data_IF_029816731186
#
_entry.id   IF_029816731186
#
_cell.length_a   1.000
_cell.length_b   1.000
_cell.length_c   1.000
_cell.angle_alpha   90.00
_cell.angle_beta   90.00
_cell.angle_gamma   90.00
#
_symmetry.space_group_name_H-M   'P 1'
#
loop_
_entity.id
_entity.type
_entity.pdbx_description
1 polymer ?
#
# COMPACT_ATOMS: atom_id res chain seq x y z
N UNK A 1 6.88 -19.93 -13.74
CA UNK A 1 5.75 -20.12 -13.71
C UNK A 1 5.62 -19.32 -12.84
N UNK A 2 4.26 -18.09 -12.74
CA UNK A 2 3.39 -17.20 -11.48
C UNK A 2 2.62 -18.31 -11.07
N UNK A 3 2.63 -18.00 -9.31
CA UNK A 3 1.78 -19.01 -8.76
C UNK A 3 0.77 -18.58 -7.90
N UNK A 4 -0.46 -18.43 -8.18
CA UNK A 4 -1.66 -17.98 -7.07
C UNK A 4 -1.76 -18.64 -5.65
N UNK A 5 -2.12 -18.43 -4.43
CA UNK A 5 -2.33 -19.50 -3.45
C UNK A 5 -3.27 -18.40 -3.03
N UNK A 6 -4.47 -19.26 -2.97
CA UNK A 6 -5.82 -18.65 -2.44
C UNK A 6 -6.02 -19.04 -0.98
N UNK A 7 -5.99 -18.09 0.21
CA UNK A 7 -6.59 -18.83 0.80
C UNK A 7 -7.44 -18.21 2.35
N UNK A 8 -8.27 -18.75 2.80
CA UNK A 8 -9.26 -18.39 3.32
C UNK A 8 -9.06 -18.82 4.87
N UNK A 9 -9.16 -17.47 5.75
CA UNK A 9 -9.24 -17.85 7.24
C UNK A 9 -10.49 -18.97 7.64
N UNK A 10 -9.90 -19.85 9.18
CA UNK A 10 -10.46 -20.67 9.28
C UNK A 10 -12.33 -19.59 9.99
N UNK A 11 -11.22 -18.64 10.35
CA UNK A 11 -12.68 -17.45 11.23
C UNK A 11 -12.28 -16.33 10.81
N UNK A 12 -13.84 -15.77 10.26
CA UNK A 12 -13.09 -13.97 10.04
C UNK A 12 -12.69 -12.98 10.72
N UNK A 13 -11.85 -13.37 11.57
CA UNK A 13 -11.77 -12.42 13.00
C UNK A 13 -12.03 -11.34 13.05
N UNK A 14 -11.88 -10.30 13.54
CA UNK A 14 -11.98 -9.06 14.17
C UNK A 14 -14.02 -9.15 13.67
N UNK A 15 -14.18 -9.62 12.50
CA UNK A 15 -15.46 -9.41 11.56
C UNK A 15 -16.28 -10.31 12.68
N UNK A 16 -16.30 -11.32 13.28
CA UNK A 16 -17.55 -11.86 14.24
C UNK A 16 -17.30 -11.45 15.69
N UNK A 17 -15.73 -10.97 16.40
CA UNK A 17 -15.42 -10.56 17.63
C UNK A 17 -15.92 -8.98 17.83
N UNK A 18 -15.64 -7.89 17.43
CA UNK A 18 -16.03 -6.74 17.25
C UNK A 18 -16.87 -5.64 16.36
N UNK A 19 -17.69 -4.75 16.66
CA UNK A 19 -18.70 -4.03 16.30
C UNK A 19 -18.21 -2.59 16.03
N UNK A 20 -19.00 -1.85 14.97
CA UNK A 20 -19.08 -0.41 14.84
C UNK A 20 -17.77 0.68 14.03
N UNK A 21 -17.25 1.44 14.87
CA UNK A 21 -15.71 1.80 14.71
C UNK A 21 -14.73 1.04 15.27
N UNK A 22 -14.98 0.18 16.39
CA UNK A 22 -14.04 -1.06 16.33
C UNK A 22 -13.99 -1.76 15.01
N UNK A 23 -14.78 -2.04 14.58
CA UNK A 23 -14.71 -3.50 13.12
C UNK A 23 -14.22 -2.14 12.23
N UNK A 24 -14.37 -1.02 11.68
CA UNK A 24 -14.26 -0.25 11.11
C UNK A 24 -12.63 -0.55 10.71
N UNK A 25 -11.67 -0.04 12.41
CA UNK A 25 -10.64 -0.07 12.40
C UNK A 25 -9.50 -1.12 12.00
N UNK A 26 -10.11 -2.08 12.16
CA UNK A 26 -9.26 -3.58 12.25
C UNK A 26 -9.92 -5.04 11.61
N UNK A 27 -10.70 -4.17 11.16
CA UNK A 27 -11.87 -5.54 10.35
C UNK A 27 -10.00 -5.84 9.07
N UNK A 28 -10.07 -6.90 8.87
CA UNK A 28 -8.81 -7.40 8.32
C UNK A 28 -7.39 -7.58 9.31
N UNK A 29 -7.21 -7.29 10.09
CA UNK A 29 -5.95 -7.03 10.46
C UNK A 29 -5.31 -8.49 10.98
N UNK A 30 -6.40 -9.31 11.15
CA UNK A 30 -6.02 -10.92 11.51
C UNK A 30 -5.52 -11.06 10.10
N UNK A 31 -6.35 -11.10 9.13
CA UNK A 31 -6.05 -11.84 7.98
C UNK A 31 -5.10 -11.33 7.18
N UNK A 32 -4.70 -9.60 7.24
CA UNK A 32 -3.35 -9.57 6.63
C UNK A 32 -2.34 -9.42 7.07
N UNK A 33 -1.91 -9.90 8.84
CA UNK A 33 -0.97 -10.81 9.53
C UNK A 33 -0.59 -11.96 9.53
N UNK A 34 -1.48 -12.82 9.42
CA UNK A 34 -1.89 -14.19 8.66
C UNK A 34 -0.79 -14.08 7.35
N UNK A 35 -1.49 -13.65 6.18
CA UNK A 35 -0.97 -13.34 4.76
C UNK A 35 1.02 -13.35 4.56
N UNK A 36 1.25 -12.17 6.20
CA UNK A 36 3.12 -11.47 5.97
C UNK A 36 3.28 -12.85 6.42
N UNK A 37 2.59 -13.36 7.95
CA UNK A 37 3.57 -14.49 8.65
C UNK A 37 3.71 -16.08 7.38
N UNK A 38 2.63 -15.75 6.87
CA UNK A 38 2.83 -17.00 5.66
C UNK A 38 3.86 -16.84 4.39
N UNK A 39 4.12 -15.25 3.96
CA UNK A 39 5.02 -14.88 2.89
C UNK A 39 6.54 -15.11 4.09
N UNK A 40 6.47 -14.75 5.34
CA UNK A 40 7.63 -14.87 6.09
C UNK A 40 8.19 -16.26 6.21
N UNK A 41 7.34 -17.34 6.40
CA UNK A 41 7.54 -18.23 7.10
C UNK A 41 8.28 -19.43 5.46
N UNK A 42 7.54 -18.56 4.21
CA UNK A 42 8.18 -19.31 2.72
C UNK A 42 8.94 -18.73 2.38
N UNK A 43 9.63 -17.82 2.59
CA UNK A 43 10.76 -16.98 1.99
C UNK A 43 12.25 -17.18 2.97
N UNK A 44 11.66 -16.44 4.25
CA UNK A 44 13.09 -17.11 5.80
C UNK A 44 13.86 -17.75 5.27
N UNK A 45 14.37 -18.66 4.74
CA UNK A 45 15.55 -19.45 3.48
C UNK A 45 15.99 -19.42 2.82
N UNK A 46 15.12 -18.08 1.94
CA UNK A 46 15.39 -18.01 0.43
C UNK A 46 16.60 -16.90 -0.16
N UNK A 47 17.51 -17.90 -0.85
CA UNK A 47 18.39 -16.33 -1.26
C UNK A 47 17.58 -14.88 -1.57
N UNK A 48 16.69 -15.15 -2.02
CA UNK A 48 15.40 -13.64 -2.18
C UNK A 48 15.23 -12.86 -1.32
N UNK A 49 15.03 -13.12 -0.09
CA UNK A 49 14.71 -12.62 1.32
C UNK A 49 16.07 -11.90 1.41
N UNK A 50 17.62 -13.03 1.24
CA UNK A 50 18.66 -12.38 1.89
C UNK A 50 19.41 -11.30 1.00
N UNK A 51 18.63 -11.29 -0.60
CA UNK A 51 19.50 -10.66 -1.36
C UNK A 51 18.39 -8.99 -1.60
N UNK A 52 17.13 -9.16 -0.50
CA UNK A 52 16.49 -7.85 -0.26
C UNK A 52 15.53 -8.39 -2.43
N UNK A 53 15.00 -9.05 -2.37
CA UNK A 53 14.36 -8.70 -4.06
C UNK A 53 12.87 -8.69 -3.56
N UNK A 54 12.43 -9.16 -2.65
CA UNK A 54 10.87 -9.39 -2.37
C UNK A 54 10.35 -8.25 -1.77
N UNK A 55 9.13 -8.05 -2.57
CA UNK A 55 8.23 -6.91 -1.91
C UNK A 55 7.00 -7.55 -1.73
N UNK A 56 6.21 -7.25 -0.60
CA UNK A 56 4.78 -7.09 -0.60
C UNK A 56 4.20 -5.84 -0.91
N UNK A 57 3.31 -5.95 -1.48
CA UNK A 57 2.03 -4.96 -1.87
C UNK A 57 0.88 -5.31 -0.91
N UNK A 58 0.05 -4.15 -0.91
CA UNK A 58 -1.36 -4.39 0.07
C UNK A 58 -2.37 -3.88 -1.17
N UNK A 59 -3.48 -5.07 -1.32
CA UNK A 59 -4.40 -4.64 -2.30
C UNK A 59 -5.63 -6.00 -1.64
N UNK A 60 -6.63 -4.56 -1.82
CA UNK A 60 -8.07 -5.04 -1.44
C UNK A 60 -9.03 -4.85 -2.58
N UNK A 61 -9.80 -6.34 -2.01
CA UNK A 61 -10.92 -6.57 -3.17
C UNK A 61 -11.74 -5.80 -3.95
N UNK A 62 -12.26 -4.89 -2.54
CA UNK A 62 -13.42 -4.07 -3.84
C UNK A 62 -12.76 -2.55 -3.98
N UNK A 63 -11.15 -2.42 -3.81
CA UNK A 63 -11.03 -1.63 -4.73
C UNK A 63 -10.62 -1.39 -6.57
N UNK A 64 -10.30 -0.38 -7.08
CA UNK A 64 -10.25 -0.34 -8.69
C UNK A 64 -9.11 -0.39 -9.08
N UNK A 65 -8.11 -0.70 -9.74
CA UNK A 65 -6.63 -0.63 -9.87
C UNK A 65 -6.38 -0.62 -11.29
N UNK A 66 -5.45 0.26 -11.81
CA UNK A 66 -5.10 0.99 -12.87
C UNK A 66 -4.08 -0.30 -13.20
N UNK A 67 -4.29 -0.79 -14.91
CA UNK A 67 -3.47 -1.97 -15.35
C UNK A 67 -1.51 -2.16 -15.24
N UNK A 68 -1.73 -0.84 -14.52
CA UNK A 68 -0.09 -0.56 -14.78
C UNK A 68 -0.05 -0.42 -13.18
N UNK A 69 -0.59 -0.54 -12.05
CA UNK A 69 -0.42 -0.56 -10.75
C UNK A 69 0.83 -1.26 -10.14
N UNK A 70 0.82 -2.25 -10.24
CA UNK A 70 1.77 -3.35 -9.51
C UNK A 70 3.35 -2.69 -10.30
N UNK A 71 3.55 -2.86 -11.66
CA UNK A 71 4.54 -2.59 -12.64
C UNK A 71 5.12 -1.06 -12.22
N UNK A 72 4.31 0.11 -11.76
CA UNK A 72 4.29 1.70 -11.39
C UNK A 72 5.27 1.01 -10.08
N UNK A 73 4.35 0.48 -8.74
CA UNK A 73 5.56 -0.45 -7.57
C UNK A 73 6.54 -0.88 -8.11
N UNK A 74 6.52 -1.44 -8.71
CA UNK A 74 8.28 -2.12 -8.96
C UNK A 74 8.90 -1.19 -9.69
N UNK A 75 8.76 -0.67 -10.45
CA UNK A 75 9.54 0.07 -11.29
C UNK A 75 10.25 1.48 -10.38
N UNK A 76 9.98 1.97 -9.10
CA UNK A 76 10.64 2.63 -8.20
C UNK A 76 11.27 1.79 -7.92
N UNK A 77 11.68 0.51 -7.15
CA UNK A 77 12.40 -0.27 -6.99
C UNK A 77 13.52 -0.20 -7.47
N UNK A 78 13.58 -0.43 -9.37
CA UNK A 78 14.32 -0.72 -10.15
C UNK A 78 15.14 0.93 -10.21
N UNK A 79 14.17 1.66 -10.22
CA UNK A 79 14.94 3.05 -10.29
C UNK A 79 15.64 3.92 -9.53
N UNK A 80 15.42 3.55 -8.13
CA UNK A 80 15.84 3.94 -6.98
C UNK A 80 15.84 2.53 -6.36
N UNK A 81 16.98 1.63 -6.03
CA UNK A 81 17.15 0.53 -5.58
C UNK A 81 17.30 0.87 -3.93
N UNK A 82 18.22 1.86 -3.05
CA UNK A 82 17.62 2.24 -2.37
C UNK A 82 16.70 2.19 -1.17
N UNK A 83 15.48 2.56 -2.27
CA UNK A 83 13.91 2.63 -2.03
C UNK A 83 13.85 1.26 -1.31
N UNK A 84 12.74 1.07 0.29
CA UNK A 84 12.62 0.03 0.61
C UNK A 84 11.53 0.49 0.75
N UNK A 85 10.46 1.63 0.84
CA UNK A 85 9.06 1.52 0.68
C UNK A 85 8.24 2.63 -0.06
N UNK A 86 7.56 2.25 -1.53
CA UNK A 86 6.86 2.93 -2.38
C UNK A 86 5.61 3.00 -2.21
N UNK A 87 4.90 4.08 -2.59
CA UNK A 87 3.95 4.03 -2.55
C UNK A 87 3.25 5.37 -3.80
N UNK A 88 1.35 5.28 -4.08
CA UNK A 88 1.48 5.52 -5.07
C UNK A 88 0.17 6.73 -4.82
N UNK A 89 -0.07 7.73 -5.67
CA UNK A 89 -1.33 8.41 -5.36
C UNK A 89 -2.89 7.62 -5.75
N UNK A 90 -3.74 7.67 -4.76
CA UNK A 90 -5.41 7.41 -5.22
C UNK A 90 -6.43 8.36 -5.41
N UNK A 91 -7.64 7.78 -5.37
CA UNK A 91 -8.68 8.50 -5.40
C UNK A 91 -9.06 8.16 -4.84
N UNK A 92 -9.93 8.38 -3.72
CA UNK A 92 -10.78 7.94 -2.32
C UNK A 92 -12.52 8.56 -2.92
N UNK A 93 -12.86 7.59 -3.26
CA UNK A 93 -14.50 7.64 -3.60
C UNK A 93 -15.68 7.92 -2.75
N UNK A 94 -15.44 9.11 -1.86
CA UNK A 94 -16.51 9.65 -1.06
C UNK A 94 -17.65 9.40 -1.22
N UNK A 95 -18.87 8.49 -1.12
CA UNK A 95 -20.34 8.57 -1.51
C UNK A 95 -21.26 10.39 -1.46
N UNK A 96 -20.68 11.45 -0.81
CA UNK A 96 -20.96 12.49 -0.28
C UNK A 96 -20.19 13.95 -0.53
N UNK A 97 -18.96 14.06 -1.35
CA UNK A 97 -18.23 14.89 -1.12
C UNK A 97 -17.38 14.96 -2.40
N UNK A 98 -17.99 14.01 -3.25
CA UNK A 98 -16.65 14.02 -4.19
C UNK A 98 -15.61 13.25 -4.04
N UNK A 99 -14.44 12.78 -5.51
CA UNK A 99 -13.49 12.71 -5.27
C UNK A 99 -12.58 13.48 -3.88
N UNK A 100 -11.77 12.73 -3.17
CA UNK A 100 -10.91 13.45 -2.29
C UNK A 100 -9.45 13.29 -3.08
N UNK A 101 -9.23 14.51 -4.24
CA UNK A 101 -7.93 14.30 -4.48
C UNK A 101 -6.67 14.52 -3.88
N UNK A 102 -6.08 14.05 -3.23
CA UNK A 102 -5.05 14.40 -2.41
C UNK A 102 -4.00 15.59 -3.00
N UNK A 103 -3.36 16.43 -2.32
CA UNK A 103 -3.67 17.39 -3.24
C UNK A 103 -2.02 17.36 -3.79
N UNK A 104 -0.93 16.78 -3.82
CA UNK A 104 -0.03 16.52 -4.05
C UNK A 104 0.35 16.34 -5.36
N UNK A 105 0.33 17.10 -6.40
CA UNK A 105 0.16 17.44 -8.01
C UNK A 105 1.94 17.66 -8.27
N UNK A 106 2.54 17.91 -7.35
CA UNK A 106 4.09 18.28 -7.42
C UNK A 106 5.19 17.75 -6.87
N UNK A 107 4.91 16.70 -6.22
CA UNK A 107 6.58 16.11 -5.51
C UNK A 107 7.35 16.05 -6.20
N UNK A 108 8.66 16.75 -5.51
CA UNK A 108 9.96 16.09 -6.40
C UNK A 108 11.01 14.54 -6.39
N UNK A 109 10.63 14.30 -7.70
CA UNK A 109 10.96 12.94 -8.24
C UNK A 109 12.78 12.75 -7.79
N UNK A 110 12.44 12.65 -6.30
CA UNK A 110 13.80 12.60 -5.47
C UNK A 110 13.31 11.27 -4.32
N UNK A 111 14.33 10.62 -3.79
CA UNK A 111 14.11 9.72 -2.87
C UNK A 111 13.52 10.38 -1.68
N UNK A 112 12.82 9.87 -0.77
CA UNK A 112 12.46 10.45 0.84
C UNK A 112 12.10 11.74 0.37
N UNK A 113 10.89 11.59 -0.61
CA UNK A 113 10.13 13.04 -1.22
C UNK A 113 8.79 12.94 -0.21
N UNK A 114 8.07 12.39 0.11
CA UNK A 114 6.99 12.32 1.33
C UNK A 114 6.65 10.28 2.02
N UNK A 115 7.10 10.60 3.40
CA UNK A 115 6.75 9.57 4.01
C UNK A 115 5.27 9.16 3.77
N UNK A 116 4.57 7.47 4.00
CA UNK A 116 3.43 7.58 4.20
C UNK A 116 2.72 8.36 5.52
N UNK A 117 1.71 8.30 5.97
CA UNK A 117 0.99 8.82 6.91
C UNK A 117 -0.48 8.34 7.04
N UNK A 118 -1.13 8.23 8.50
CA UNK A 118 -1.96 8.25 8.27
C UNK A 118 -3.08 9.12 7.90
N UNK A 119 -4.36 8.68 7.01
CA UNK A 119 -5.00 9.78 6.40
C UNK A 119 -4.86 10.26 4.84
N UNK A 120 -3.42 9.84 4.48
CA UNK A 120 -3.33 10.56 3.21
C UNK A 120 -2.35 9.03 2.55
N UNK A 121 -2.31 7.90 3.13
CA UNK A 121 -2.27 6.81 1.98
C UNK A 121 -2.88 5.80 1.89
N UNK A 122 -3.36 5.20 1.01
CA UNK A 122 -4.58 4.22 1.06
C UNK A 122 -3.62 2.59 0.92
N UNK A 123 -4.17 2.06 1.86
CA UNK A 123 -4.08 1.04 1.93
C UNK A 123 -3.41 0.00 0.66
N UNK A 124 -4.35 0.26 -0.71
CA UNK A 124 -3.93 -0.61 -1.60
C UNK A 124 -3.04 0.50 -3.06
N UNK A 125 -2.45 1.62 -2.38
CA UNK A 125 -1.22 2.06 -3.30
C UNK A 125 0.04 1.47 -2.45
N UNK A 126 0.56 0.94 -1.78
CA UNK A 126 1.63 0.94 -0.79
C UNK A 126 2.54 -0.44 -1.20
N UNK A 127 3.88 -0.38 -1.62
CA UNK A 127 4.29 -1.33 -1.53
C UNK A 127 5.84 -1.40 -0.37
N UNK A 128 6.39 -2.56 -0.06
CA UNK A 128 7.54 -2.30 0.64
C UNK A 128 8.42 -3.62 0.64
N UNK A 129 9.92 -3.25 0.88
CA UNK A 129 10.94 -4.41 0.59
C UNK A 129 10.20 -5.25 2.68
N UNK A 130 10.24 -6.45 1.95
CA UNK A 130 9.84 -7.71 3.08
C UNK A 130 11.28 -7.80 3.82
N UNK A 131 12.04 -7.81 3.74
CA UNK A 131 13.39 -7.66 4.63
C UNK A 131 13.65 -7.26 5.62
N UNK A 132 13.32 -5.73 5.15
CA UNK A 132 13.24 -3.94 6.10
C UNK A 132 12.24 -3.94 7.04
N UNK A 133 10.77 -4.53 6.81
CA UNK A 133 9.42 -4.95 7.37
C UNK A 133 9.24 -6.21 7.89
N UNK A 134 10.09 -7.02 7.94
CA UNK A 134 9.91 -8.27 8.17
C UNK A 134 8.87 -8.42 9.80
N UNK A 135 9.21 -7.65 10.48
CA UNK A 135 8.56 -7.89 11.88
C UNK A 135 7.54 -6.80 11.73
N UNK A 136 6.99 -6.43 10.68
CA UNK A 136 5.96 -5.13 11.03
C UNK A 136 4.48 -5.94 11.08
N UNK A 137 3.53 -5.48 11.43
CA UNK A 137 2.08 -5.91 11.89
C UNK A 137 1.09 -5.37 11.68
N UNK A 138 -0.24 -5.81 11.18
CA UNK A 138 -1.20 -4.34 11.79
C UNK A 138 -1.69 -5.03 12.95
N UNK A 139 -1.93 -3.53 13.90
CA UNK A 139 -2.61 -3.93 15.27
C UNK A 139 -3.78 -4.18 15.16
N UNK A 140 -4.19 -5.32 16.39
CA UNK A 140 -5.49 -6.05 16.18
C UNK A 140 -6.51 -5.09 17.21
N UNK A 141 -7.83 -5.73 17.42
CA UNK A 141 -8.56 -4.93 18.14
C UNK A 141 -8.03 -5.11 19.60
N UNK A 142 -7.82 -6.01 20.60
CA UNK A 142 -7.50 -5.98 21.24
C UNK A 142 -5.83 -5.33 21.94
N UNK A 143 -5.23 -4.46 20.87
CA UNK A 143 -3.77 -4.14 21.00
C UNK A 143 -3.92 -2.67 21.09
N UNK A 144 -5.47 -2.22 20.87
CA UNK A 144 -5.77 -0.67 20.84
C UNK A 144 -6.16 -0.53 22.97
N UNK A 145 -5.80 -1.41 23.86
CA UNK A 145 -6.42 -0.80 24.58
C UNK A 145 -6.53 0.59 25.99
N UNK A 146 -5.26 1.03 25.34
CA UNK A 146 -4.94 2.28 25.84
C UNK A 146 -4.16 3.35 24.54
N UNK A 147 -4.88 3.22 23.87
CA UNK A 147 -4.15 3.84 22.75
C UNK A 147 -5.42 4.73 21.83
N UNK A 148 -5.37 6.07 21.13
CA UNK A 148 -5.80 7.00 20.34
C UNK A 148 -6.31 5.89 19.18
N UNK A 149 -7.15 5.23 18.88
CA UNK A 149 -8.35 4.62 18.43
C UNK A 149 -8.45 5.28 16.51
N UNK A 150 -6.95 4.12 15.91
CA UNK A 150 -7.05 4.58 14.75
C UNK A 150 -6.89 3.23 13.48
N UNK A 151 -7.05 3.88 12.34
CA UNK A 151 -7.57 2.40 11.67
C UNK A 151 -6.12 1.86 11.70
N UNK A 152 -6.09 0.81 11.35
CA UNK A 152 -4.78 -0.52 10.87
C UNK A 152 -3.76 -0.36 10.76
N UNK A 153 -3.62 0.08 9.29
CA UNK A 153 -3.24 0.36 7.93
C UNK A 153 -2.72 1.99 8.31
N UNK A 154 -3.37 2.71 8.77
CA UNK A 154 -2.93 4.22 8.74
C UNK A 154 -1.74 3.96 10.21
N UNK A 155 -2.00 3.18 11.47
CA UNK A 155 -1.23 3.03 12.31
C UNK A 155 0.41 2.35 11.49
N UNK A 156 -0.07 1.03 10.98
CA UNK A 156 0.83 0.76 10.07
C UNK A 156 1.99 1.39 10.02
N UNK A 157 0.73 2.37 8.75
CA UNK A 157 2.20 3.56 7.99
C UNK A 157 3.07 4.49 8.76
N UNK A 158 2.21 4.56 10.09
CA UNK A 158 2.63 5.86 11.01
C UNK A 158 3.82 5.13 11.61
N UNK A 159 3.83 3.93 12.13
CA UNK A 159 4.89 3.20 12.67
C UNK A 159 6.05 2.88 11.56
N UNK A 160 5.94 2.39 10.62
CA UNK A 160 6.98 2.03 9.28
C UNK A 160 7.54 3.74 9.16
N UNK A 161 6.59 4.72 8.76
CA UNK A 161 6.85 6.04 8.90
C UNK A 161 8.06 6.62 9.90
N UNK A 162 8.04 6.03 11.10
CA UNK A 162 8.84 6.64 12.59
C UNK A 162 9.89 5.72 12.18
N UNK A 163 9.74 4.04 11.98
CA UNK A 163 11.02 3.30 11.76
C UNK A 163 12.16 3.77 10.55
N UNK A 164 11.24 4.46 9.40
CA UNK A 164 12.11 4.88 8.09
C UNK A 164 12.85 5.92 8.37
N UNK A 165 12.25 6.58 9.26
CA UNK A 165 13.00 7.69 9.81
C UNK A 165 14.28 8.00 10.64
N UNK A 166 13.81 6.87 11.99
CA UNK A 166 14.79 7.10 12.64
C UNK A 166 16.25 5.63 12.31
N UNK A 167 15.86 5.07 11.55
CA UNK A 167 16.66 4.07 10.47
C UNK A 167 17.18 4.59 9.34
N UNK A 168 16.98 6.19 9.06
CA UNK A 168 17.76 6.29 7.50
C UNK A 168 17.35 5.31 6.47
N UNK A 169 15.85 4.97 6.56
CA UNK A 169 15.67 4.13 5.45
C UNK A 169 14.72 4.97 4.49
N UNK A 170 15.36 4.94 2.66
CA UNK A 170 14.56 5.34 2.00
C UNK A 170 13.28 5.03 2.05
N UNK A 171 12.79 5.52 1.43
CA UNK A 171 10.93 5.80 0.80
C UNK A 171 10.90 6.70 -0.39
N UNK A 172 9.64 6.42 -1.03
CA UNK A 172 9.51 7.26 -2.36
C UNK A 172 7.82 7.09 -2.61
N UNK A 173 7.08 8.31 -2.77
CA UNK A 173 5.97 8.54 -3.57
C UNK A 173 6.03 8.90 -4.96
N UNK A 174 5.02 8.05 -5.24
CA UNK A 174 4.74 8.44 -7.20
C UNK A 174 3.48 9.57 -6.96
N UNK A 175 3.67 10.22 -8.12
CA UNK A 175 2.80 10.89 -7.95
C UNK A 175 1.54 10.44 -9.03
N UNK A 176 2.09 9.40 -9.62
CA UNK A 176 0.84 8.49 -10.71
C UNK A 176 -0.19 8.11 -9.65
N UNK A 177 -0.97 8.14 -10.13
CA UNK A 177 -2.53 7.81 -9.74
C UNK A 177 -3.13 6.28 -10.23
N UNK A 178 -2.73 5.47 -9.30
CA UNK A 178 -3.14 3.85 -9.75
C UNK A 178 -4.08 2.92 -9.34
N UNK A 179 -4.94 3.91 -8.31
CA UNK A 179 -5.96 2.94 -7.45
C UNK A 179 -7.12 4.18 -7.48
N UNK A 180 -7.97 3.09 -7.68
CA UNK A 180 -9.74 3.83 -7.14
C UNK A 180 -10.25 3.48 -6.11
N UNK A 181 -10.38 3.57 -4.72
CA UNK A 181 -10.78 2.98 -3.75
C UNK A 181 -12.14 3.87 -3.74
N UNK A 182 -12.38 2.74 -3.35
CA UNK A 182 -14.36 3.17 -3.17
C UNK A 182 -14.65 2.79 -1.47
N UNK A 183 -15.37 3.66 -1.12
CA UNK A 183 -16.02 3.72 0.03
C UNK A 183 -16.63 2.23 0.42
N UNK A 184 -16.03 1.78 1.88
CA UNK A 184 -16.99 0.67 2.49
C UNK A 184 -18.40 -0.11 2.51
N UNK A 185 -18.88 0.89 1.96
CA UNK A 185 -20.75 0.67 1.79
C UNK A 185 -21.51 0.36 0.53
N UNK A 186 -20.48 0.22 -0.33
CA UNK A 186 -20.85 0.18 -1.84
C UNK A 186 -21.54 1.71 -2.21
N UNK A 187 -20.43 2.54 -2.41
CA UNK A 187 -20.84 3.82 -3.11
C UNK A 187 -20.53 3.43 -4.61
N UNK A 188 -21.07 4.31 -5.30
CA UNK A 188 -20.99 4.38 -6.65
C UNK A 188 -19.78 4.56 -7.39
N UNK A 189 -19.25 4.04 -8.33
CA UNK A 189 -17.63 3.62 -8.81
C UNK A 189 -17.53 5.90 -9.22
N UNK A 190 -16.50 6.29 -8.96
CA UNK A 190 -16.00 7.82 -9.20
C UNK A 190 -16.99 8.18 -10.74
N UNK A 191 -17.71 9.06 -10.18
CA UNK A 191 -17.86 9.31 -11.83
C UNK A 191 -16.78 10.26 -12.39
N UNK A 192 -16.00 9.91 -13.30
CA UNK A 192 -14.76 9.77 -13.81
C UNK A 192 -14.31 11.84 -13.91
N UNK A 193 -13.56 12.40 -12.73
CA UNK A 193 -13.03 13.48 -12.76
C UNK A 193 -12.72 13.44 -14.12
N UNK A 194 -12.86 14.77 -14.64
CA UNK A 194 -13.17 15.29 -16.64
C UNK A 194 -10.69 15.04 -16.06
N UNK A 195 -10.46 14.15 -17.35
CA UNK A 195 -9.35 15.27 -18.11
C UNK A 195 -7.94 15.00 -17.22
N UNK A 196 -7.71 13.75 -16.42
CA UNK A 196 -6.23 13.93 -16.08
C UNK A 196 -5.60 13.23 -17.12
N UNK A 197 -4.68 13.31 -18.32
CA UNK A 197 -4.25 12.34 -19.17
C UNK A 197 -3.83 11.59 -18.51
N UNK A 198 -4.01 10.28 -18.97
CA UNK A 198 -3.10 8.64 -19.10
C UNK A 198 -1.67 9.15 -19.35
N UNK A 199 -0.83 8.66 -18.39
CA UNK A 199 0.70 9.24 -18.53
C UNK A 199 0.59 7.64 -19.10
N UNK A 200 1.36 7.18 -19.92
CA UNK A 200 2.40 5.99 -20.48
C UNK A 200 2.80 5.96 -20.37
N UNK A 201 3.63 5.15 -19.81
CA UNK A 201 5.23 5.03 -19.70
C UNK A 201 6.12 5.04 -20.54
N UNK A 202 5.42 4.60 -21.85
CA UNK A 202 5.98 4.05 -22.81
C UNK A 202 6.23 4.85 -23.91
N UNK A 203 6.31 6.22 -23.88
CA UNK A 203 6.97 7.61 -24.67
C UNK A 203 8.03 8.10 -23.71
N UNK A 204 8.59 7.53 -22.85
CA UNK A 204 10.18 8.26 -22.56
C UNK A 204 10.90 6.86 -22.45
N UNK A 205 10.43 5.78 -22.75
CA UNK A 205 11.73 4.80 -23.12
C UNK A 205 12.17 4.49 -24.33
N UNK A 206 11.59 4.80 -25.30
CA UNK A 206 11.99 4.83 -26.74
C UNK A 206 12.71 6.01 -27.20
N UNK A 207 13.74 7.14 -26.46
CA UNK A 207 14.55 7.55 -27.27
C UNK A 207 15.74 7.87 -26.97
N UNK A 208 16.32 6.97 -26.51
CA UNK A 208 17.87 6.70 -26.97
C UNK A 208 18.46 5.63 -27.10
N UNK A 209 17.86 5.04 -27.83
CA UNK A 209 18.97 4.52 -29.68
C UNK A 209 19.16 4.50 -30.41
N UNK A 210 19.73 5.71 -30.64
CA UNK A 210 20.32 5.22 -31.80
C UNK A 210 22.04 5.61 -31.90
N UNK A 211 22.68 4.10 -31.96
CA UNK A 211 24.23 3.69 -32.01
C UNK A 211 24.13 3.45 -34.19
#
# INVERSE_FOLDING_TARGET
MKKLFLYNLEQPGERNNVSGVRLWHCAGATALNDALDRAAKTYQNTGKLQRNELLIAHLDDDDTWHPYHLQNLVDIYHRFPSVHFAWSKGYFCASRAGAIKYPYTQLPDTVNNMPPTSGMTLHSTVSWKMKTFLSFRYRRDWEFVNESYQPADGDMWQRMSHFMRANNISYYHTSLTTVEHLEEGGSKPCTKADNESVWYPDQLFMKNEKI
#
